data_IF_515963317502
#
_entry.id   IF_515963317502
#
_cell.length_a   1.000
_cell.length_b   1.000
_cell.length_c   1.000
_cell.angle_alpha   90.00
_cell.angle_beta   90.00
_cell.angle_gamma   90.00
#
_symmetry.space_group_name_H-M   'P 1'
#
loop_
_entity.id
_entity.type
_entity.pdbx_description
1 polymer ?
#
# COMPACT_ATOMS: atom_id res chain seq x y z
N UNK A 1 -7.25 14.82 -11.07
CA UNK A 1 -6.95 14.08 -9.77
C UNK A 1 -7.17 15.32 -8.75
N UNK A 2 -8.81 14.85 -8.35
CA UNK A 2 -9.12 15.56 -6.62
C UNK A 2 -7.70 15.00 -5.29
N UNK A 3 -7.50 15.90 -4.92
CA UNK A 3 -6.46 15.65 -3.64
C UNK A 3 -6.87 14.76 -2.45
N UNK A 4 -6.40 13.62 -1.73
CA UNK A 4 -6.87 12.52 -0.92
C UNK A 4 -6.26 13.49 0.31
N UNK A 5 -7.04 12.65 1.31
CA UNK A 5 -6.33 12.82 2.81
C UNK A 5 -4.91 13.06 2.78
N UNK A 6 -4.12 12.13 1.90
CA UNK A 6 -2.31 12.05 2.25
C UNK A 6 -2.25 13.37 1.79
N UNK A 7 -2.47 14.20 0.90
CA UNK A 7 -2.09 15.09 0.55
C UNK A 7 -2.36 16.18 1.77
N UNK A 8 -3.59 16.01 2.17
CA UNK A 8 -3.66 16.91 3.76
C UNK A 8 -2.21 16.54 4.91
N UNK A 9 -2.01 15.32 4.85
CA UNK A 9 -0.92 14.90 5.89
C UNK A 9 0.53 15.11 5.40
N UNK A 10 0.83 15.50 3.71
CA UNK A 10 1.65 15.96 3.33
C UNK A 10 1.86 16.25 1.79
N UNK A 11 1.65 17.63 1.94
CA UNK A 11 1.72 18.50 0.71
C UNK A 11 2.54 18.12 -0.66
N UNK A 12 3.85 17.38 -0.27
CA UNK A 12 4.58 16.74 -1.50
C UNK A 12 4.28 15.33 -1.86
N UNK A 13 3.35 14.61 -1.20
CA UNK A 13 2.38 13.43 -1.77
C UNK A 13 2.67 13.49 -3.19
N UNK A 14 3.24 12.62 -3.65
CA UNK A 14 2.91 12.40 -5.17
C UNK A 14 3.48 13.69 -6.27
N UNK A 15 3.65 14.50 -5.67
CA UNK A 15 4.36 15.77 -6.47
C UNK A 15 4.84 15.52 -7.49
N UNK A 16 5.94 14.80 -7.68
CA UNK A 16 6.86 14.30 -8.93
C UNK A 16 6.07 13.28 -9.78
N UNK A 17 4.96 12.76 -9.58
CA UNK A 17 4.33 12.47 -10.78
C UNK A 17 3.97 13.49 -11.81
N UNK A 18 3.78 13.02 -12.88
CA UNK A 18 3.81 13.57 -14.45
C UNK A 18 1.88 13.91 -14.09
N UNK A 19 1.73 15.05 -15.11
CA UNK A 19 0.50 15.21 -15.48
C UNK A 19 -0.30 14.09 -16.11
N UNK A 20 -1.58 13.21 -15.98
CA UNK A 20 -1.66 12.33 -17.17
C UNK A 20 -2.24 12.77 -18.45
N UNK A 21 -1.18 12.54 -19.88
CA UNK A 21 -1.61 13.29 -21.20
C UNK A 21 -3.33 13.47 -21.33
N UNK A 22 -3.53 14.44 -21.58
CA UNK A 22 -5.05 15.01 -21.71
C UNK A 22 -5.63 13.48 -22.94
N UNK A 23 -4.85 13.06 -23.72
CA UNK A 23 -5.54 12.15 -24.93
C UNK A 23 -5.90 11.17 -23.78
N UNK A 24 -5.10 10.78 -22.68
CA UNK A 24 -5.85 9.22 -21.35
C UNK A 24 -6.49 10.20 -20.86
N UNK A 25 -6.37 11.18 -20.71
CA UNK A 25 -7.73 12.20 -20.02
C UNK A 25 -9.16 11.80 -20.30
N UNK A 26 -9.37 12.20 -21.79
CA UNK A 26 -10.27 12.07 -22.79
C UNK A 26 -11.34 10.69 -22.85
N UNK A 27 -10.65 10.01 -22.56
CA UNK A 27 -11.25 8.54 -22.69
C UNK A 27 -11.51 7.95 -21.51
N UNK A 28 -10.88 8.22 -20.37
CA UNK A 28 -11.97 8.03 -18.56
C UNK A 28 -13.07 8.07 -18.97
N UNK A 29 -13.69 8.70 -18.97
CA UNK A 29 -15.75 9.06 -19.00
C UNK A 29 -15.89 7.85 -20.29
N UNK A 30 -15.80 7.72 -20.86
CA UNK A 30 -15.57 6.72 -22.19
C UNK A 30 -15.53 5.37 -22.00
N UNK A 31 -14.52 5.01 -21.25
CA UNK A 31 -14.07 3.73 -20.15
C UNK A 31 -15.22 3.73 -19.16
N UNK A 32 -15.68 4.55 -18.70
CA UNK A 32 -16.82 4.34 -17.44
C UNK A 32 -17.85 3.90 -17.89
N UNK A 33 -18.56 4.81 -19.04
CA UNK A 33 -19.68 4.43 -19.90
C UNK A 33 -19.61 2.76 -20.22
N UNK A 34 -18.43 2.50 -20.97
CA UNK A 34 -18.35 1.04 -21.32
C UNK A 34 -18.53 -0.11 -20.07
N UNK A 35 -17.95 0.22 -18.59
CA UNK A 35 -18.12 -0.67 -17.68
C UNK A 35 -19.12 -0.71 -17.01
N UNK A 36 -20.19 0.62 -16.99
CA UNK A 36 -21.18 0.47 -16.99
C UNK A 36 -22.23 -0.55 -18.05
N UNK A 37 -21.82 -0.39 -18.83
CA UNK A 37 -22.62 -1.01 -19.66
C UNK A 37 -22.48 -2.62 -19.88
N UNK A 38 -21.04 -3.42 -19.38
CA UNK A 38 -20.65 -4.57 -18.81
C UNK A 38 -21.39 -5.12 -17.49
N UNK A 39 -21.81 -4.28 -17.24
CA UNK A 39 -22.73 -4.43 -15.47
C UNK A 39 -22.08 -4.39 -14.26
N UNK A 40 -20.39 -3.52 -14.94
CA UNK A 40 -19.17 -3.92 -13.50
C UNK A 40 -20.01 -2.75 -12.87
N UNK A 41 -19.97 -3.19 -11.21
CA UNK A 41 -19.92 -2.25 -10.33
C UNK A 41 -18.64 -0.85 -10.14
N UNK A 42 -18.76 0.01 -10.38
CA UNK A 42 -17.95 1.20 -10.48
C UNK A 42 -18.09 2.13 -9.16
N UNK A 43 -16.97 2.12 -7.93
CA UNK A 43 -16.79 2.22 -7.17
C UNK A 43 -15.88 3.84 -6.71
N UNK A 44 -16.56 5.06 -6.88
CA UNK A 44 -15.44 5.91 -7.12
C UNK A 44 -15.82 6.73 -5.24
N UNK A 45 -14.92 7.04 -4.53
CA UNK A 45 -14.69 7.90 -3.10
C UNK A 45 -13.89 8.84 -3.54
N UNK A 46 -14.62 10.56 -3.52
CA UNK A 46 -13.56 11.80 -3.61
C UNK A 46 -12.80 11.60 -2.13
N UNK A 47 -11.44 12.30 -2.32
CA UNK A 47 -10.42 12.21 -0.70
C UNK A 47 -9.71 10.63 -0.37
N UNK A 48 -10.23 10.31 -1.16
CA UNK A 48 -9.33 8.57 -1.39
C UNK A 48 -8.56 8.40 -2.34
N UNK A 49 -7.96 7.38 -2.87
CA UNK A 49 -7.16 6.21 -3.41
C UNK A 49 -8.17 4.76 -3.92
N UNK A 50 -8.13 4.70 -4.70
CA UNK A 50 -8.66 3.28 -5.34
C UNK A 50 -8.27 2.13 -4.35
N UNK A 51 -7.04 2.47 -3.67
CA UNK A 51 -6.33 0.99 -2.83
C UNK A 51 -7.02 1.34 -1.71
N UNK A 52 -7.31 2.24 -1.32
CA UNK A 52 -8.00 2.70 0.17
C UNK A 52 -9.54 1.90 0.10
N UNK A 53 -10.39 2.06 -0.89
CA UNK A 53 -11.77 1.30 -1.59
C UNK A 53 -11.30 -0.57 -1.61
N UNK A 54 -10.24 -0.49 -2.48
CA UNK A 54 -10.03 -1.97 -2.49
C UNK A 54 -9.75 -2.54 -1.19
N UNK A 55 -8.90 -1.86 -0.44
CA UNK A 55 -8.97 -2.44 0.69
C UNK A 55 -9.55 -2.24 1.72
N UNK A 56 -11.05 -1.51 2.01
CA UNK A 56 -11.80 -1.47 2.34
C UNK A 56 -13.14 -2.52 2.46
N UNK A 57 -12.95 -2.78 0.63
CA UNK A 57 -14.17 -3.59 0.51
C UNK A 57 -13.87 -5.06 0.91
N UNK A 58 -12.44 -5.51 0.43
CA UNK A 58 -11.63 -6.56 0.59
C UNK A 58 -12.01 -7.01 2.22
N UNK A 59 -11.80 -5.72 2.99
CA UNK A 59 -12.39 -5.99 4.65
C UNK A 59 -13.70 -6.34 4.32
N UNK A 60 -14.28 -5.25 4.61
CA UNK A 60 -16.03 -5.82 4.41
C UNK A 60 -16.26 -7.27 3.80
N UNK A 61 -15.63 -7.57 2.82
CA UNK A 61 -16.22 -9.26 2.19
C UNK A 61 -15.26 -10.03 3.11
N UNK A 62 -14.35 -10.09 4.03
CA UNK A 62 -13.66 -10.84 4.66
C UNK A 62 -14.71 -11.16 6.40
N UNK A 63 -15.48 -10.01 6.58
CA UNK A 63 -16.41 -9.90 7.91
C UNK A 63 -16.95 -10.94 7.63
N UNK A 64 -18.23 -10.78 5.98
CA UNK A 64 -19.12 -11.73 5.84
C UNK A 64 -18.28 -13.00 5.64
N UNK A 65 -17.43 -13.51 5.59
CA UNK A 65 -16.74 -15.00 4.86
C UNK A 65 -16.57 -14.94 3.69
N UNK A 66 -15.60 -13.97 2.96
CA UNK A 66 -16.07 -13.65 1.46
C UNK A 66 -14.51 -13.74 1.30
N UNK A 67 -13.85 -15.23 0.31
CA UNK A 67 -12.81 -14.68 -0.03
C UNK A 67 -12.60 -13.69 -1.44
N UNK A 68 -11.81 -12.62 -1.31
CA UNK A 68 -11.46 -11.69 -1.97
C UNK A 68 -10.24 -11.62 -2.90
N UNK A 69 -10.44 -11.18 -4.01
CA UNK A 69 -9.17 -11.25 -4.95
C UNK A 69 -9.44 -9.42 -5.42
N UNK A 70 -7.81 -9.19 -5.35
CA UNK A 70 -7.69 -7.87 -5.44
C UNK A 70 -6.98 -7.94 -6.79
N UNK A 71 -7.18 -7.41 -7.67
CA UNK A 71 -6.46 -7.30 -9.03
C UNK A 71 -5.80 -6.02 -8.94
N UNK A 72 -4.31 -6.03 -9.04
CA UNK A 72 -3.37 -4.55 -9.03
C UNK A 72 -1.69 -5.39 -9.31
N UNK A 73 -1.54 -4.47 -10.04
CA UNK A 73 -0.28 -4.57 -9.93
C UNK A 73 0.65 -3.46 -8.38
N UNK A 74 0.36 -2.89 -7.98
CA UNK A 74 0.79 -2.22 -7.06
C UNK A 74 1.59 -3.11 -5.51
N UNK A 75 2.22 -3.02 -5.42
CA UNK A 75 3.21 -3.77 -4.25
C UNK A 75 2.60 -3.45 -3.04
N UNK A 76 1.80 -2.60 -3.03
CA UNK A 76 1.57 -1.96 -1.62
C UNK A 76 0.10 -2.95 -1.15
N UNK A 77 -0.68 -2.62 -2.10
CA UNK A 77 -1.63 -3.96 -1.96
C UNK A 77 -1.36 -5.22 -1.08
N UNK A 78 -0.05 -5.55 -1.10
CA UNK A 78 0.41 -6.73 -0.73
C UNK A 78 0.70 -6.72 0.66
N UNK A 79 0.38 -5.38 1.38
CA UNK A 79 -0.40 -5.56 2.92
C UNK A 79 -1.56 -6.26 3.31
N UNK A 80 -2.18 -5.64 2.41
CA UNK A 80 -3.87 -6.72 2.49
C UNK A 80 -3.67 -8.11 2.55
N UNK A 81 -3.06 -8.79 2.09
CA UNK A 81 -2.92 -9.78 2.10
C UNK A 81 -2.82 -10.78 3.37
N UNK A 82 -4.26 -11.85 3.18
CA UNK A 82 -4.37 -12.55 4.38
C UNK A 82 -4.52 -14.31 4.00
N UNK A 83 -5.77 -15.22 4.95
CA UNK A 83 -6.12 -15.84 4.36
C UNK A 83 -7.71 -16.14 3.79
N UNK A 84 -8.61 -14.93 3.47
CA UNK A 84 -9.46 -14.60 2.85
C UNK A 84 -8.99 -13.20 1.86
N UNK A 85 -8.08 -12.49 1.67
CA UNK A 85 -7.55 -11.65 0.85
C UNK A 85 -6.44 -12.26 0.13
N UNK A 86 -6.49 -12.07 -1.27
CA UNK A 86 -5.51 -12.33 -2.23
C UNK A 86 -5.35 -11.16 -2.90
N UNK A 87 -3.67 -11.04 -3.55
CA UNK A 87 -3.32 -10.15 -4.86
C UNK A 87 -3.21 -10.76 -5.86
N UNK A 88 -3.82 -10.55 -7.10
CA UNK A 88 -3.89 -11.28 -7.95
C UNK A 88 -3.11 -10.02 -9.15
N UNK A 89 -1.64 -9.77 -8.56
CA UNK A 89 -0.93 -9.28 -10.16
C UNK A 89 -1.34 -9.94 -11.64
N UNK A 90 -1.18 -8.64 -12.40
CA UNK A 90 -1.48 -9.32 -13.47
C UNK A 90 -0.29 -9.18 -14.34
N UNK A 91 0.57 -10.12 -15.71
CA UNK A 91 1.07 -10.23 -16.05
C UNK A 91 1.39 -9.52 -17.11
N UNK A 92 2.66 -9.29 -17.43
CA UNK A 92 2.68 -8.38 -18.73
C UNK A 92 3.69 -9.11 -19.99
N UNK A 93 3.84 -8.60 -20.92
CA UNK A 93 5.05 -9.46 -21.86
C UNK A 93 6.17 -9.69 -20.92
N UNK A 94 6.82 -9.37 -20.19
CA UNK A 94 7.82 -9.67 -19.51
C UNK A 94 7.91 -10.03 -18.09
N UNK A 95 6.69 -10.07 -17.53
CA UNK A 95 6.55 -10.68 -16.23
C UNK A 95 5.28 -11.93 -15.96
N UNK A 96 5.24 -13.05 -15.60
CA UNK A 96 4.06 -13.58 -15.35
C UNK A 96 2.82 -12.99 -14.51
N UNK A 97 1.99 -13.52 -14.41
CA UNK A 97 0.70 -13.55 -13.94
C UNK A 97 1.03 -14.10 -12.81
N UNK A 98 1.03 -13.03 -11.30
CA UNK A 98 1.13 -13.81 -10.13
C UNK A 98 0.07 -14.18 -8.84
N UNK A 99 -0.13 -14.72 -8.10
CA UNK A 99 -1.16 -14.88 -7.27
C UNK A 99 -0.70 -14.74 -5.86
N UNK A 100 -0.41 -13.45 -5.49
CA UNK A 100 0.30 -13.33 -3.89
C UNK A 100 -0.72 -13.80 -3.09
N UNK A 101 -0.63 -14.69 -2.42
CA UNK A 101 -0.91 -15.34 -0.78
C UNK A 101 0.22 -15.37 0.17
N UNK A 102 -0.20 -15.03 1.76
CA UNK A 102 0.67 -15.34 2.78
C UNK A 102 2.37 -16.12 2.65
N UNK A 103 2.14 -17.17 2.26
CA UNK A 103 3.83 -17.59 1.87
C UNK A 103 4.83 -17.06 0.69
N UNK A 104 4.19 -16.64 -0.26
CA UNK A 104 4.91 -15.95 -1.25
C UNK A 104 5.04 -14.50 -1.36
N UNK A 105 4.12 -13.56 -0.28
CA UNK A 105 4.84 -12.49 -0.28
C UNK A 105 5.88 -12.09 0.16
N UNK A 106 6.62 -12.66 1.32
CA UNK A 106 7.64 -12.76 1.83
C UNK A 106 9.08 -12.82 0.82
N UNK A 107 8.39 -13.86 -0.04
CA UNK A 107 9.25 -14.24 -1.16
C UNK A 107 9.79 -12.92 -2.27
N UNK A 108 8.31 -11.61 -2.16
CA UNK A 108 8.88 -10.95 -2.95
C UNK A 108 9.22 -9.62 -2.05
N UNK A 109 8.78 -9.30 -0.89
CA UNK A 109 9.11 -8.41 0.04
C UNK A 109 10.12 -8.31 0.79
N UNK A 110 10.65 -9.60 1.08
CA UNK A 110 11.50 -9.79 2.54
C UNK A 110 10.88 -10.10 3.69
N UNK A 111 9.21 -9.58 3.80
CA UNK A 111 8.68 -10.10 5.04
C UNK A 111 7.48 -10.23 4.56
N UNK A 112 6.61 -10.98 5.70
CA UNK A 112 5.12 -11.34 5.78
C UNK A 112 4.62 -9.76 5.09
N UNK A 113 2.92 -10.52 4.78
CA UNK A 113 1.88 -9.52 4.79
C UNK A 113 1.81 -8.38 5.65
N UNK A 114 1.87 -8.81 7.05
CA UNK A 114 1.43 -7.92 8.35
C UNK A 114 2.57 -6.86 8.92
N UNK A 115 4.12 -7.19 8.11
CA UNK A 115 5.17 -6.70 8.22
C UNK A 115 5.77 -5.85 6.69
N UNK A 116 4.61 -5.69 5.85
CA UNK A 116 4.84 -4.52 4.64
C UNK A 116 4.86 -3.51 4.74
N UNK A 117 3.66 -2.74 5.61
CA UNK A 117 3.29 -1.26 5.91
C UNK A 117 4.92 -1.07 6.90
N UNK A 118 5.43 -1.67 7.88
CA UNK A 118 6.41 -1.39 8.37
C UNK A 118 7.49 -1.45 7.81
N UNK A 119 8.56 -2.38 6.40
CA UNK A 119 9.05 -2.38 5.53
C UNK A 119 8.85 -0.95 4.62
N UNK A 120 7.84 -0.66 4.16
CA UNK A 120 7.46 0.42 3.25
C UNK A 120 7.53 1.73 4.19
N UNK A 121 7.52 1.65 4.99
CA UNK A 121 7.49 2.95 5.96
C UNK A 121 8.96 3.68 6.50
N UNK A 122 9.98 2.03 6.32
CA UNK A 122 11.60 2.66 6.79
C UNK A 122 12.19 2.71 5.64
N UNK A 123 11.67 2.25 3.95
CA UNK A 123 12.32 1.94 3.21
C UNK A 123 11.97 3.54 2.42
N UNK A 124 10.87 3.79 2.60
CA UNK A 124 10.04 4.84 1.79
C UNK A 124 9.65 4.44 0.28
N UNK A 125 8.86 5.85 -0.37
CA UNK A 125 8.51 4.94 -2.13
C UNK A 125 9.09 6.60 -2.59
N UNK A 126 10.06 6.75 -3.13
CA UNK A 126 10.22 7.60 -4.40
C UNK A 126 9.08 7.34 -5.13
N UNK A 127 8.11 6.66 -5.68
CA UNK A 127 7.46 7.30 -7.01
C UNK A 127 6.09 8.09 -6.17
N UNK A 128 5.70 7.80 -4.83
CA UNK A 128 4.79 8.58 -4.47
C UNK A 128 5.32 9.79 -3.17
N UNK A 129 6.83 10.05 -3.67
CA UNK A 129 7.53 10.93 -2.37
C UNK A 129 7.06 10.98 -1.32
N UNK A 130 7.33 9.29 -0.90
CA UNK A 130 7.32 9.27 0.79
C UNK A 130 8.53 8.68 1.08
N UNK A 131 9.07 9.42 1.75
CA UNK A 131 10.51 9.87 2.60
C UNK A 131 11.28 8.84 3.06
N UNK A 132 10.74 7.93 4.11
CA UNK A 132 10.94 7.11 4.72
C UNK A 132 12.01 7.19 5.65
N UNK A 133 12.66 6.49 6.03
CA UNK A 133 14.26 6.41 6.67
C UNK A 133 15.40 6.74 5.67
N UNK A 134 16.17 8.18 5.31
CA UNK A 134 17.23 8.00 4.61
C UNK A 134 18.56 7.48 5.05
N UNK A 135 19.02 6.73 4.16
CA UNK A 135 19.76 6.04 4.15
C UNK A 135 19.42 4.35 4.56
N UNK A 136 18.24 3.90 5.10
CA UNK A 136 17.70 2.97 5.33
C UNK A 136 17.23 2.15 4.09
N UNK A 137 17.75 1.44 3.60
CA UNK A 137 17.69 0.56 2.04
C UNK A 137 16.95 -1.18 2.84
N UNK A 138 16.21 -1.50 1.50
CA UNK A 138 15.32 -2.82 2.07
C UNK A 138 16.40 -3.88 2.63
N UNK A 139 17.60 -4.26 2.28
CA UNK A 139 18.13 -5.44 3.38
C UNK A 139 18.50 -4.36 4.84
N UNK A 140 19.06 -3.30 5.20
CA UNK A 140 18.69 -2.99 6.38
C UNK A 140 17.42 -2.71 7.12
N UNK A 141 15.89 -2.83 6.07
CA UNK A 141 14.81 -2.59 6.92
C UNK A 141 14.61 -4.26 7.27
N UNK A 142 14.66 -4.63 6.54
CA UNK A 142 14.10 -6.16 6.45
C UNK A 142 15.07 -6.46 7.82
N UNK A 143 16.21 -6.59 8.20
CA UNK A 143 16.87 -7.04 9.09
C UNK A 143 16.37 -6.24 10.37
N UNK A 144 15.68 -5.55 10.33
CA UNK A 144 15.75 -4.79 11.00
C UNK A 144 14.39 -5.03 11.92
N UNK A 145 13.70 -5.32 11.00
CA UNK A 145 12.03 -6.25 10.87
C UNK A 145 11.94 -7.58 11.64
N UNK A 146 12.69 -8.36 11.64
CA UNK A 146 13.55 -9.60 11.87
C UNK A 146 13.72 -9.73 13.09
N UNK A 147 15.01 -8.55 13.67
CA UNK A 147 15.17 -8.50 14.91
C UNK A 147 14.38 -8.00 15.83
N UNK A 148 13.70 -6.72 15.27
CA UNK A 148 12.50 -5.75 16.28
C UNK A 148 10.79 -6.33 15.90
N UNK A 149 10.33 -7.30 14.62
CA UNK A 149 9.42 -7.34 14.69
C UNK A 149 8.51 -5.99 13.37
N UNK A 150 8.76 -4.95 14.39
CA UNK A 150 7.94 -3.76 14.25
C UNK A 150 8.34 -2.22 14.15
N UNK A 151 8.21 -1.63 13.41
CA UNK A 151 8.56 0.13 14.08
C UNK A 151 8.22 0.34 15.46
N UNK A 152 7.20 -0.09 16.38
CA UNK A 152 7.35 0.39 17.48
C UNK A 152 7.94 -0.13 18.05
N UNK A 153 8.47 -1.22 17.80
CA UNK A 153 9.17 -1.97 19.18
C UNK A 153 10.89 -1.97 18.06
N UNK A 154 11.37 -1.19 17.68
CA UNK A 154 12.27 -0.54 16.85
C UNK A 154 12.65 0.58 17.50
N UNK A 155 11.68 1.50 17.58
CA UNK A 155 11.68 2.73 18.19
C UNK A 155 11.74 2.55 20.22
N UNK A 156 10.83 1.78 20.29
CA UNK A 156 11.52 1.78 22.06
C UNK A 156 12.16 0.95 22.48
N UNK A 157 13.20 0.14 20.92
CA UNK A 157 14.17 -0.33 21.80
C UNK A 157 15.35 0.00 21.00
N UNK A 158 15.09 1.29 20.48
CA UNK A 158 16.31 1.86 19.46
C UNK A 158 17.98 1.71 19.94
N UNK A 159 17.44 1.97 21.10
CA UNK A 159 19.37 1.92 22.12
C UNK A 159 20.13 0.63 22.04
N UNK A 160 19.19 -0.90 22.07
CA UNK A 160 19.67 -1.47 21.23
C UNK A 160 19.98 -2.20 19.69
N UNK A 161 19.99 -1.01 18.88
CA UNK A 161 20.25 -1.34 17.59
C UNK A 161 21.75 -1.32 17.81
N UNK A 162 22.93 -2.67 17.14
CA UNK A 162 23.79 -2.35 17.31
C UNK A 162 24.81 -1.67 16.87
N UNK A 163 24.08 -1.25 15.32
CA UNK A 163 25.02 -0.63 14.45
C UNK A 163 24.70 1.20 14.57
N UNK A 164 25.60 1.82 15.25
CA UNK A 164 25.24 3.11 15.42
C UNK A 164 25.19 4.32 14.21
N UNK A 165 25.72 3.78 13.33
CA UNK A 165 24.78 4.68 12.14
C UNK A 165 23.69 4.44 11.71
N UNK A 166 23.17 2.78 11.66
CA UNK A 166 21.37 2.46 11.39
C UNK A 166 20.69 3.47 12.78
N UNK A 167 21.05 2.99 13.82
CA UNK A 167 20.80 3.55 15.14
C UNK A 167 20.44 5.41 15.14
N UNK A 168 21.81 6.29 14.79
CA UNK A 168 21.75 7.19 14.46
C UNK A 168 20.32 7.71 12.80
N UNK A 169 20.33 7.12 12.02
CA UNK A 169 19.41 7.64 10.80
C UNK A 169 18.30 7.57 11.34
N UNK A 170 17.93 6.21 12.18
CA UNK A 170 16.76 6.55 12.51
C UNK A 170 16.29 7.40 14.02
N UNK A 171 16.65 7.82 14.67
CA UNK A 171 16.78 8.87 15.35
C UNK A 171 16.21 10.03 14.92
N UNK A 172 17.23 10.52 14.38
CA UNK A 172 17.83 11.68 13.24
C UNK A 172 16.31 11.60 12.57
N UNK A 173 15.18 10.93 12.26
CA UNK A 173 14.32 10.80 10.69
C UNK A 173 13.47 9.81 11.30
N UNK A 174 12.72 10.16 13.17
CA UNK A 174 11.35 9.17 13.45
C UNK A 174 10.18 10.04 13.14
N UNK A 175 10.19 11.15 12.96
CA UNK A 175 8.96 12.41 12.38
C UNK A 175 8.74 11.75 10.45
N UNK A 176 9.53 11.94 9.89
CA UNK A 176 9.76 11.03 8.29
C UNK A 176 9.56 9.18 8.53
N UNK A 177 9.61 8.47 9.20
CA UNK A 177 9.42 7.37 10.14
C UNK A 177 7.97 7.03 9.66
N UNK A 178 7.24 8.16 10.85
CA UNK A 178 5.73 8.16 11.59
C UNK A 178 4.98 8.39 10.32
N UNK A 179 5.59 9.78 9.70
CA UNK A 179 4.61 10.08 8.44
C UNK A 179 4.91 9.05 7.26
N UNK A 180 5.67 8.88 7.10
CA UNK A 180 5.95 7.36 6.32
C UNK A 180 4.73 6.16 6.40
N UNK A 181 4.17 5.93 7.47
CA UNK A 181 4.01 4.26 8.08
C UNK A 181 2.07 5.18 7.80
N UNK A 182 2.05 6.93 8.19
CA UNK A 182 0.77 7.01 7.84
C UNK A 182 -0.01 6.94 6.64
N UNK A 183 1.47 7.63 5.51
CA UNK A 183 1.11 7.69 3.68
C UNK A 183 1.20 6.21 3.40
N UNK A 184 1.82 5.11 3.50
CA UNK A 184 1.77 3.71 3.19
C UNK A 184 0.80 2.86 3.57
N UNK A 185 -0.27 3.28 4.67
CA UNK A 185 -1.02 2.24 5.11
C UNK A 185 -2.62 2.46 4.44
N UNK A 186 -2.96 1.42 3.98
CA UNK A 186 -4.00 1.62 2.81
C UNK A 186 -5.30 1.89 4.02
N UNK A 187 -6.00 2.76 3.58
CA UNK A 187 -6.92 3.10 4.80
C UNK A 187 -8.56 2.46 4.50
N UNK A 188 -8.10 1.21 5.23
CA UNK A 188 -9.21 -0.38 4.92
C UNK A 188 -10.57 -0.65 5.75
N UNK A 189 -11.20 1.12 6.93
CA UNK A 189 -11.97 0.81 7.33
C UNK A 189 -13.03 2.34 7.41
N UNK A 190 -13.61 2.10 5.44
CA UNK A 190 -14.05 3.06 5.19
C UNK A 190 -15.48 2.71 5.22
N UNK A 191 -16.20 3.37 5.37
CA UNK A 191 -17.43 2.93 4.92
C UNK A 191 -17.89 3.49 3.47
N UNK A 192 -18.68 1.92 3.06
CA UNK A 192 -18.84 1.52 1.75
C UNK A 192 -19.90 0.67 2.08
N UNK A 193 -21.23 1.02 1.38
CA UNK A 193 -22.69 0.25 0.90
C UNK A 193 -21.75 -1.26 0.70
N UNK A 194 -21.76 -1.87 0.78
CA UNK A 194 -21.64 -3.29 0.67
C UNK A 194 -22.37 -4.07 0.80
N UNK A 195 -23.25 -5.21 0.37
CA UNK A 195 -24.14 -6.31 0.53
C UNK A 195 -23.24 -7.41 0.22
N UNK A 196 -24.43 -8.57 0.60
CA UNK A 196 -23.78 -9.88 -0.07
C UNK A 196 -24.61 -10.34 -1.26
N UNK A 197 -26.04 -9.58 -1.03
CA UNK A 197 -27.05 -9.28 -2.38
C UNK A 197 -26.70 -8.37 -3.54
N UNK A 198 -25.21 -7.70 -3.33
CA UNK A 198 -24.48 -7.47 -4.49
C UNK A 198 -24.03 -8.04 -5.31
N UNK A 199 -23.96 -9.61 -5.40
CA UNK A 199 -22.78 -10.57 -6.04
C UNK A 199 -23.68 -12.01 -6.19
#
# INVERSE_FOLDING_TARGET
>A
KSKTFRHDLFADYKANRQKMPDEISYQIPILKEIINYLGVELIEKPGYEADDIMGSLSKIAESIDIESYIVSGDKDMLQMVNDNIIVYSPGNRFKPTTKFQKDNVKDKMGVYPNRVIDLLSLIGDSSDNIPGVRGVGPKTAIKLIEEFDNIENILDNIDKIKNERIKNLIKDNIDDLILSKELVTIKSDMDINFSKDDY
#
